data_IF_792516266425
#
_entry.id   IF_792516266425
#
_cell.length_a   1.000
_cell.length_b   1.000
_cell.length_c   1.000
_cell.angle_alpha   90.00
_cell.angle_beta   90.00
_cell.angle_gamma   90.00
#
_symmetry.space_group_name_H-M   'P 1'
#
loop_
_entity.id
_entity.type
_entity.pdbx_description
1 polymer ?
#
# COMPACT_ATOMS: atom_id res chain seq x y z
N UNK A 1 -5.86 12.82 56.05
CA UNK A 1 -6.23 11.79 55.17
C UNK A 1 -6.94 12.93 53.37
N UNK A 2 -5.58 12.65 52.62
CA UNK A 2 -5.60 12.94 51.25
C UNK A 2 -5.37 11.92 50.27
N UNK A 3 -7.12 11.47 49.63
CA UNK A 3 -6.91 10.63 48.45
C UNK A 3 -7.12 11.35 47.31
N UNK A 4 -6.31 11.53 46.87
CA UNK A 4 -6.72 12.34 45.86
C UNK A 4 -6.48 11.51 44.70
N UNK A 5 -7.47 11.60 43.58
CA UNK A 5 -8.35 11.03 42.43
C UNK A 5 -7.16 10.34 41.43
N UNK A 6 -7.15 8.97 41.34
CA UNK A 6 -6.43 8.71 39.84
C UNK A 6 -7.26 7.75 38.82
N UNK A 7 -8.68 8.11 39.22
CA UNK A 7 -9.42 8.06 38.49
C UNK A 7 -9.55 8.86 36.70
N UNK A 8 -9.38 9.75 36.93
CA UNK A 8 -9.49 10.71 35.83
C UNK A 8 -8.15 10.34 34.72
N UNK A 9 -7.34 9.61 34.76
CA UNK A 9 -6.37 9.66 33.64
C UNK A 9 -6.91 8.57 32.70
N UNK A 10 -7.08 7.46 33.30
CA UNK A 10 -7.41 5.98 32.96
C UNK A 10 -8.82 6.33 31.85
N UNK A 11 -9.92 7.29 32.16
CA UNK A 11 -10.90 6.78 30.92
C UNK A 11 -10.84 8.09 29.81
N UNK A 12 -9.57 8.75 29.89
CA UNK A 12 -9.12 9.40 28.25
C UNK A 12 -8.16 8.68 27.95
N UNK A 13 -7.63 7.85 28.29
CA UNK A 13 -6.78 6.61 27.35
C UNK A 13 -7.41 5.73 26.28
N UNK A 14 -8.60 5.01 27.58
CA UNK A 14 -9.69 4.23 26.39
C UNK A 14 -10.21 4.98 25.55
N UNK A 15 -10.96 5.76 25.71
CA UNK A 15 -11.59 6.47 24.70
C UNK A 15 -10.92 7.22 23.51
N UNK A 16 -9.59 7.57 23.61
CA UNK A 16 -8.78 8.06 22.70
C UNK A 16 -8.34 6.33 21.75
N UNK A 17 -8.13 5.53 22.38
CA UNK A 17 -7.76 4.27 21.66
C UNK A 17 -8.73 3.36 20.98
N UNK A 18 -10.19 3.88 21.82
CA UNK A 18 -11.56 3.32 21.07
C UNK A 18 -11.45 4.51 20.13
N UNK A 19 -11.52 5.39 19.43
CA UNK A 19 -10.97 6.49 18.81
C UNK A 19 -10.14 6.34 17.79
N UNK A 20 -8.94 5.65 17.65
CA UNK A 20 -7.90 5.30 16.98
C UNK A 20 -8.56 4.21 16.33
N UNK A 21 -8.89 3.26 16.83
CA UNK A 21 -9.41 2.00 16.65
C UNK A 21 -10.54 1.55 15.44
N UNK A 22 -11.34 2.74 15.84
CA UNK A 22 -12.22 3.06 15.39
C UNK A 22 -11.87 3.92 13.28
N UNK A 23 -10.81 4.63 13.58
CA UNK A 23 -10.22 5.01 12.60
C UNK A 23 -9.42 4.16 11.72
N UNK A 24 -8.74 3.41 12.28
CA UNK A 24 -8.54 2.63 11.53
C UNK A 24 -9.01 1.09 10.97
N UNK A 25 -10.07 1.23 11.28
CA UNK A 25 -11.10 0.24 10.32
C UNK A 25 -12.14 1.14 9.09
N UNK A 26 -12.36 2.40 10.13
CA UNK A 26 -12.64 3.00 9.17
C UNK A 26 -11.61 3.54 7.54
N UNK A 27 -10.56 3.45 7.93
CA UNK A 27 -10.02 3.33 6.60
C UNK A 27 -9.32 2.16 5.67
N UNK A 28 -9.74 0.63 6.31
CA UNK A 28 -9.34 -0.35 6.00
C UNK A 28 -10.70 -0.82 5.11
N UNK A 29 -11.68 -0.11 5.93
CA UNK A 29 -12.80 -0.31 4.65
C UNK A 29 -13.30 0.35 3.60
N UNK A 30 -12.60 1.85 3.60
CA UNK A 30 -12.17 2.45 2.53
C UNK A 30 -11.20 2.04 1.74
N UNK A 31 -10.58 1.57 2.14
CA UNK A 31 -9.42 0.56 1.14
C UNK A 31 -9.89 -0.45 0.21
N UNK A 32 -10.74 -1.42 0.82
CA UNK A 32 -11.79 -2.33 0.26
C UNK A 32 -12.87 -2.09 -0.34
N UNK A 33 -13.16 -0.79 -0.36
CA UNK A 33 -14.25 0.13 -1.10
C UNK A 33 -13.39 0.35 -2.51
N UNK A 34 -12.46 1.25 -2.06
CA UNK A 34 -11.27 1.46 -3.63
C UNK A 34 -11.42 0.17 -4.28
N UNK A 35 -10.92 -1.17 -3.80
CA UNK A 35 -10.08 -2.26 -4.12
C UNK A 35 -11.54 -2.22 -5.11
N UNK A 36 -12.48 -3.18 -4.65
CA UNK A 36 -13.69 -3.06 -5.50
C UNK A 36 -14.35 -2.35 -6.40
N UNK A 37 -13.44 -1.48 -6.97
CA UNK A 37 -13.78 -0.56 -7.81
C UNK A 37 -12.88 -0.62 -8.81
N UNK A 38 -11.51 -1.18 -8.42
CA UNK A 38 -10.44 -1.55 -9.64
C UNK A 38 -10.92 -2.39 -10.78
N UNK A 39 -10.67 -1.69 -12.54
CA UNK A 39 -11.39 -2.70 -12.96
C UNK A 39 -10.07 -3.77 -13.22
N UNK A 40 -10.39 -4.95 -13.21
CA UNK A 40 -9.52 -6.15 -12.76
C UNK A 40 -9.76 -6.65 -14.73
N UNK A 41 -9.13 -7.48 -15.24
CA UNK A 41 -8.81 -7.86 -16.01
C UNK A 41 -8.36 -9.16 -15.71
N UNK A 42 -9.01 -9.89 -15.48
CA UNK A 42 -8.83 -11.48 -15.01
C UNK A 42 -8.42 -10.97 -13.92
N UNK A 43 -6.87 -11.73 -13.31
CA UNK A 43 -5.94 -11.51 -12.37
C UNK A 43 -5.20 -10.60 -12.05
N UNK A 44 -5.30 -9.56 -12.90
CA UNK A 44 -4.22 -8.26 -13.15
C UNK A 44 -5.07 -6.78 -13.10
N UNK A 45 -5.01 -6.22 -12.37
CA UNK A 45 -5.35 -4.48 -12.66
C UNK A 45 -5.39 -3.88 -13.89
N UNK A 46 -6.29 -3.31 -14.62
CA UNK A 46 -6.13 -3.18 -15.59
C UNK A 46 -5.82 -1.47 -15.75
N UNK A 47 -3.94 -1.62 -16.45
CA UNK A 47 -3.29 -0.20 -16.31
C UNK A 47 -3.34 0.72 -17.49
N UNK A 48 -4.15 -0.37 -18.63
CA UNK A 48 -3.39 0.23 -20.01
C UNK A 48 -4.37 1.11 -20.31
N UNK A 49 -6.07 0.95 -19.39
CA UNK A 49 -6.49 2.35 -20.13
C UNK A 49 -6.94 3.71 -19.52
N UNK A 50 -7.14 4.79 -19.54
CA UNK A 50 -7.38 5.72 -18.97
C UNK A 50 -7.83 5.59 -17.47
N UNK A 51 -9.46 4.88 -17.39
CA UNK A 51 -10.29 5.22 -16.06
C UNK A 51 -9.64 3.65 -15.35
N UNK A 52 -8.61 2.81 -16.12
CA UNK A 52 -7.76 1.81 -14.89
C UNK A 52 -6.76 2.33 -14.42
N UNK A 53 -5.97 3.29 -15.05
CA UNK A 53 -4.87 4.12 -14.36
C UNK A 53 -5.43 5.10 -12.89
N UNK A 54 -6.78 5.95 -13.67
CA UNK A 54 -6.83 7.03 -12.28
C UNK A 54 -7.83 5.89 -11.51
N UNK A 55 -8.10 4.85 -11.30
CA UNK A 55 -8.29 3.53 -10.64
C UNK A 55 -7.45 3.28 -9.46
N UNK A 56 -6.45 2.66 -10.12
CA UNK A 56 -5.45 2.45 -9.40
C UNK A 56 -4.53 3.31 -8.79
N UNK A 57 -4.76 4.99 -9.53
CA UNK A 57 -3.94 6.03 -8.86
C UNK A 57 -4.66 6.24 -7.78
N UNK A 58 -6.17 6.27 -7.07
CA UNK A 58 -6.99 6.25 -6.44
C UNK A 58 -6.81 5.54 -5.53
N UNK A 59 -6.55 4.55 -5.91
CA UNK A 59 -6.41 2.67 -4.78
C UNK A 59 -5.10 3.62 -4.02
N UNK A 60 -3.93 3.39 -4.87
CA UNK A 60 -2.76 3.99 -3.99
C UNK A 60 -2.53 5.35 -3.10
N UNK A 61 -3.36 6.20 -3.27
CA UNK A 61 -3.31 7.45 -2.59
C UNK A 61 -4.21 6.66 -1.33
N UNK A 62 -5.04 5.66 -1.55
CA UNK A 62 -5.97 5.34 -0.57
C UNK A 62 -4.89 4.42 0.50
N UNK A 63 -4.04 3.58 -0.47
CA UNK A 63 -2.93 2.35 0.75
C UNK A 63 -2.10 3.63 1.11
N UNK A 64 -1.55 4.64 0.96
CA UNK A 64 -0.83 5.57 1.28
C UNK A 64 -1.25 6.20 2.67
N UNK A 65 -2.44 6.60 2.77
CA UNK A 65 -2.91 6.97 3.83
C UNK A 65 -3.40 6.27 4.80
N UNK A 66 -3.53 4.91 4.36
CA UNK A 66 -4.17 4.01 5.67
C UNK A 66 -2.73 3.45 6.19
N UNK A 67 -1.21 3.29 5.57
CA UNK A 67 -0.22 3.15 5.96
C UNK A 67 0.06 4.76 7.01
N UNK A 68 -0.11 5.96 6.33
CA UNK A 68 -0.16 6.48 7.15
C UNK A 68 -0.58 6.89 8.97
N UNK A 69 -2.12 6.71 8.38
CA UNK A 69 -2.87 6.60 9.94
C UNK A 69 -2.94 5.26 10.64
N UNK A 70 -2.75 4.31 10.20
CA UNK A 70 -2.01 3.11 11.14
C UNK A 70 -0.52 3.25 11.66
N UNK A 71 -0.09 4.50 11.03
CA UNK A 71 1.41 4.52 11.79
C UNK A 71 2.61 3.86 11.67
N UNK A 72 2.50 3.16 10.32
CA UNK A 72 3.11 2.12 9.40
C UNK A 72 4.51 3.14 9.39
N UNK A 73 5.47 2.30 9.39
CA UNK A 73 6.98 3.10 9.50
C UNK A 73 7.33 2.90 7.47
N UNK A 74 7.40 4.41 7.42
CA UNK A 74 8.20 4.06 5.47
C UNK A 74 9.55 3.11 5.38
N UNK A 75 9.42 2.70 4.65
CA UNK A 75 10.80 2.00 3.61
C UNK A 75 11.61 2.76 3.36
N UNK A 76 13.12 3.38 3.82
CA UNK A 76 14.36 4.16 3.57
C UNK A 76 14.07 4.10 1.79
N UNK A 77 13.88 5.57 1.46
CA UNK A 77 14.05 5.73 0.03
C UNK A 77 15.39 6.80 -0.51
N UNK A 78 16.05 6.51 0.39
CA UNK A 78 17.40 7.56 0.60
C UNK A 78 18.47 7.14 -1.19
N UNK A 79 18.39 5.95 -1.83
CA UNK A 79 18.34 6.04 -2.79
C UNK A 79 17.82 7.49 -3.91
N UNK A 80 16.76 7.51 -3.83
CA UNK A 80 16.03 8.98 -4.73
C UNK A 80 17.17 9.91 -4.60
N UNK A 81 17.77 10.07 -3.82
CA UNK A 81 18.56 11.44 -4.14
C UNK A 81 20.01 11.16 -4.93
N UNK A 82 19.80 9.54 -5.57
CA UNK A 82 20.81 9.63 -6.77
C UNK A 82 20.48 9.99 -8.17
N UNK A 83 18.91 10.16 -8.47
CA UNK A 83 17.80 10.11 -9.16
C UNK A 83 18.24 11.79 -9.90
N UNK A 84 17.93 11.58 -11.97
CA UNK A 84 18.30 12.42 -12.05
C UNK A 84 17.55 13.60 -11.13
N UNK A 85 17.44 15.35 -11.50
CA UNK A 85 16.94 15.96 -11.44
C UNK A 85 15.69 16.62 -11.98
N UNK A 86 15.85 15.96 -12.84
CA UNK A 86 13.68 15.86 -13.39
C UNK A 86 13.48 14.81 -12.54
N UNK A 87 13.83 13.72 -12.12
CA UNK A 87 13.14 12.64 -11.71
C UNK A 87 13.01 12.44 -10.47
N UNK A 88 14.07 13.28 -9.69
CA UNK A 88 13.70 13.88 -8.51
C UNK A 88 12.62 14.89 -7.95
N UNK A 89 11.97 15.63 -9.23
CA UNK A 89 10.78 17.31 -8.77
C UNK A 89 9.04 15.43 -8.91
N UNK A 90 9.81 14.57 -9.40
CA UNK A 90 8.35 13.48 -8.83
C UNK A 90 8.07 13.60 -7.44
N UNK A 91 9.18 13.75 -6.52
CA UNK A 91 9.34 13.34 -5.06
C UNK A 91 9.40 14.33 -4.02
N UNK A 92 8.04 15.15 -4.03
CA UNK A 92 8.21 16.90 -3.27
C UNK A 92 8.80 16.37 -1.66
N UNK A 93 8.40 15.33 -1.01
CA UNK A 93 8.88 15.62 0.00
C UNK A 93 9.42 14.46 0.41
N UNK A 94 9.89 13.17 -0.34
CA UNK A 94 10.92 11.98 -0.25
C UNK A 94 9.52 11.09 0.36
N UNK A 95 8.16 11.13 0.83
CA UNK A 95 7.68 9.61 1.25
C UNK A 95 7.08 9.36 0.16
N UNK A 96 6.36 8.07 0.89
CA UNK A 96 6.03 7.29 0.12
C UNK A 96 5.04 7.84 -0.83
N UNK A 97 5.13 7.33 -2.08
CA UNK A 97 4.43 7.63 -3.22
C UNK A 97 4.29 6.62 -4.00
N UNK A 98 3.25 6.34 -3.90
CA UNK A 98 3.35 4.56 -4.66
C UNK A 98 2.42 5.48 -6.30
N UNK A 99 3.12 5.15 -7.38
CA UNK A 99 2.93 5.90 -8.80
C UNK A 99 2.05 4.35 -9.46
N UNK A 100 1.56 4.69 -10.25
CA UNK A 100 0.80 3.54 -11.57
C UNK A 100 1.62 3.08 -12.41
N UNK A 101 2.78 4.06 -12.95
CA UNK A 101 3.61 3.39 -13.66
C UNK A 101 4.58 2.34 -13.05
N UNK A 102 5.29 2.46 -11.62
CA UNK A 102 5.73 1.44 -10.63
C UNK A 102 5.59 0.29 -11.07
N UNK A 103 3.98 0.20 -10.52
CA UNK A 103 2.92 -1.02 -10.32
C UNK A 103 3.25 -1.40 -11.26
N UNK A 104 2.87 -0.90 -12.51
CA UNK A 104 2.60 -1.08 -13.97
C UNK A 104 4.31 -1.98 -14.87
N UNK A 105 5.00 -1.49 -14.62
CA UNK A 105 6.32 -1.79 -14.72
C UNK A 105 6.64 -3.33 -14.17
N UNK A 106 6.48 -2.92 -12.57
CA UNK A 106 6.71 -4.47 -12.23
C UNK A 106 5.56 -6.22 -12.58
N UNK A 107 4.44 -5.72 -12.81
CA UNK A 107 3.80 -6.05 -13.55
C UNK A 107 4.15 -6.42 -15.28
N UNK A 108 4.81 -5.62 -15.81
CA UNK A 108 5.38 -5.97 -17.20
C UNK A 108 5.93 -6.75 -16.94
N UNK A 109 7.00 -7.13 -16.22
CA UNK A 109 8.11 -8.36 -16.37
C UNK A 109 9.14 -8.06 -17.37
N UNK A 110 9.76 -6.97 -18.21
CA UNK A 110 9.99 -7.19 -19.44
C UNK A 110 11.43 -7.20 -19.13
N UNK A 111 12.07 -7.96 -19.24
CA UNK A 111 13.54 -8.36 -19.24
C UNK A 111 14.42 -7.47 -20.28
N UNK A 112 13.54 -6.62 -21.20
CA UNK A 112 13.55 -5.02 -21.00
C UNK A 112 12.79 -4.00 -21.65
N UNK A 113 13.01 -2.92 -20.91
CA UNK A 113 12.76 -1.78 -21.53
C UNK A 113 13.38 -1.12 -22.50
N UNK A 114 12.42 -0.32 -23.42
CA UNK A 114 12.74 0.25 -24.72
C UNK A 114 12.82 2.06 -24.59
N UNK A 115 14.04 2.57 -24.70
CA UNK A 115 13.89 3.73 -24.27
C UNK A 115 14.51 4.23 -25.62
N UNK A 116 13.80 5.14 -26.30
CA UNK A 116 14.41 5.70 -28.13
C UNK A 116 14.52 4.98 -28.54
N UNK A 117 13.80 3.96 -28.64
CA UNK A 117 13.93 3.09 -29.42
C UNK A 117 15.17 1.37 -29.34
N UNK A 118 16.19 1.70 -28.61
CA UNK A 118 16.89 0.29 -27.61
C UNK A 118 16.27 -0.30 -26.76
N UNK A 119 16.63 -1.36 -26.55
CA UNK A 119 16.12 -2.49 -26.26
C UNK A 119 17.52 -2.45 -24.80
N UNK A 120 17.10 -2.36 -23.59
CA UNK A 120 17.96 -2.35 -21.90
C UNK A 120 17.29 -3.34 -21.69
N UNK A 121 17.87 -4.48 -21.46
CA UNK A 121 17.98 -5.32 -20.57
C UNK A 121 17.90 -5.66 -19.20
N UNK A 122 16.65 -6.06 -18.11
CA UNK A 122 16.56 -5.78 -16.61
C UNK A 122 17.38 -6.44 -15.93
N UNK A 123 18.42 -6.04 -15.22
CA UNK A 123 19.26 -7.03 -14.08
C UNK A 123 18.48 -8.38 -14.11
N UNK A 124 19.11 -9.03 -13.36
CA UNK A 124 18.12 -10.20 -12.75
C UNK A 124 17.84 -10.24 -11.21
N UNK A 125 18.38 -8.92 -10.77
CA UNK A 125 18.29 -8.12 -9.40
C UNK A 125 16.95 -7.06 -9.95
N UNK A 126 16.70 -6.49 -10.54
CA UNK A 126 15.31 -5.48 -10.99
C UNK A 126 14.47 -6.66 -11.39
N UNK A 127 14.39 -7.84 -11.87
CA UNK A 127 13.28 -8.58 -12.37
C UNK A 127 12.88 -9.14 -10.89
N UNK A 128 14.14 -9.49 -10.03
CA UNK A 128 13.45 -10.54 -8.87
C UNK A 128 12.96 -9.40 -7.93
N UNK A 129 12.99 -7.93 -8.01
CA UNK A 129 12.82 -6.76 -7.11
C UNK A 129 11.10 -6.93 -7.42
N UNK A 130 10.71 -7.02 -8.84
CA UNK A 130 9.38 -7.19 -9.31
C UNK A 130 8.70 -8.18 -9.13
N UNK A 131 9.24 -9.37 -9.19
CA UNK A 131 8.29 -10.36 -8.37
C UNK A 131 7.93 -10.34 -6.93
N UNK A 132 8.95 -9.68 -6.35
CA UNK A 132 8.44 -9.61 -4.85
C UNK A 132 7.55 -8.57 -4.01
N UNK A 133 7.45 -7.42 -5.55
CA UNK A 133 6.45 -5.98 -5.18
C UNK A 133 5.22 -6.80 -5.81
N UNK A 134 4.97 -7.97 -6.64
CA UNK A 134 3.63 -8.66 -7.15
C UNK A 134 3.38 -9.39 -6.21
N UNK A 135 4.36 -10.10 -5.63
CA UNK A 135 3.52 -11.41 -4.52
C UNK A 135 3.41 -9.78 -3.20
N UNK A 136 3.49 -9.07 -2.82
CA UNK A 136 3.27 -8.18 -1.53
C UNK A 136 2.29 -8.06 -2.15
N UNK A 137 2.01 -7.10 -3.29
CA UNK A 137 0.91 -6.76 -3.65
C UNK A 137 -0.65 -7.43 -3.35
N UNK A 138 -0.34 -8.94 -4.55
CA UNK A 138 -1.17 -10.10 -4.29
C UNK A 138 -1.63 -10.45 -2.83
N UNK A 139 -0.61 -10.74 -1.95
CA UNK A 139 -1.28 -10.74 -0.54
C UNK A 139 -1.57 -9.86 0.61
N UNK A 140 -1.64 -8.31 -0.04
CA UNK A 140 -2.22 -7.34 -0.06
C UNK A 140 -3.62 -7.28 -0.57
N UNK A 141 -4.19 -7.97 -2.10
CA UNK A 141 -5.13 -7.53 -2.55
C UNK A 141 -6.04 -8.68 -1.80
N UNK A 142 -5.25 -9.97 -1.90
CA UNK A 142 -6.01 -11.29 -1.33
C UNK A 142 -6.52 -10.75 0.52
N UNK A 143 -5.66 -9.96 1.39
CA UNK A 143 -6.15 -9.63 2.81
C UNK A 143 -7.12 -8.53 2.39
N UNK A 144 -7.40 -7.60 1.52
CA UNK A 144 -8.74 -6.69 1.18
C UNK A 144 -10.11 -7.56 1.20
N UNK A 145 -9.74 -8.54 0.17
CA UNK A 145 -10.63 -9.45 -0.46
C UNK A 145 -11.26 -10.09 0.82
N UNK A 146 -10.36 -10.84 1.84
CA UNK A 146 -10.47 -11.61 3.03
C UNK A 146 -11.53 -10.44 4.08
N UNK A 147 -10.59 -9.33 3.87
CA UNK A 147 -11.81 -8.47 5.16
C UNK A 147 -13.46 -7.79 4.39
N UNK A 148 -13.22 -7.80 3.27
CA UNK A 148 -14.59 -7.72 2.54
C UNK A 148 -15.62 -8.89 2.53
N UNK A 149 -15.13 -10.20 2.57
CA UNK A 149 -15.87 -10.96 2.77
C UNK A 149 -16.14 -11.34 4.51
N UNK A 150 -15.29 -11.18 5.18
CA UNK A 150 -15.80 -10.92 6.88
C UNK A 150 -16.86 -9.82 6.94
N UNK A 151 -16.74 -8.75 6.47
CA UNK A 151 -17.97 -8.10 6.87
C UNK A 151 -19.21 -8.75 6.40
N UNK A 152 -19.71 -9.81 5.84
CA UNK A 152 -20.79 -10.48 6.02
C UNK A 152 -21.27 -11.10 7.21
N UNK A 153 -22.24 -11.16 7.70
CA UNK A 153 -22.70 -11.59 8.63
C UNK A 153 -22.61 -13.49 8.27
N UNK A 154 -22.60 -13.83 7.64
CA UNK A 154 -23.21 -15.19 7.19
C UNK A 154 -21.41 -15.77 6.74
N UNK A 155 -20.67 -14.94 6.78
CA UNK A 155 -18.87 -15.95 6.50
C UNK A 155 -18.30 -16.37 7.76
N UNK A 156 -17.61 -17.64 7.58
CA UNK A 156 -17.25 -18.36 8.66
C UNK A 156 -15.75 -17.80 8.38
N UNK A 157 -15.18 -16.77 7.39
CA UNK A 157 -14.37 -16.39 7.56
C UNK A 157 -13.53 -15.19 8.06
N UNK A 158 -12.73 -15.15 9.19
CA UNK A 158 -11.88 -14.17 10.32
C UNK A 158 -11.29 -13.09 9.35
N UNK A 159 -11.93 -11.94 10.10
CA UNK A 159 -11.71 -10.59 9.51
C UNK A 159 -10.26 -10.75 9.97
N UNK A 160 -9.60 -9.58 8.80
CA UNK A 160 -7.55 -9.69 9.24
C UNK A 160 -7.44 -8.37 10.43
N UNK A 161 -6.78 -8.94 11.57
CA UNK A 161 -5.96 -8.46 12.56
C UNK A 161 -5.38 -7.18 11.98
N UNK A 162 -5.58 -6.02 13.04
CA UNK A 162 -4.21 -4.77 12.72
C UNK A 162 -3.16 -5.15 12.24
N UNK A 163 -2.29 -6.68 13.16
CA UNK A 163 -1.59 -6.82 12.59
C UNK A 163 -0.83 -7.12 11.18
N UNK A 164 -1.88 -7.97 11.14
CA UNK A 164 -2.03 -8.60 9.58
C UNK A 164 -1.90 -7.53 8.29
N UNK A 165 -3.41 -6.20 8.91
CA UNK A 165 -2.73 -5.12 8.02
C UNK A 165 -1.90 -4.54 7.88
N UNK A 166 -1.20 -4.18 8.85
CA UNK A 166 0.14 -3.37 9.26
C UNK A 166 1.38 -4.13 8.28
N UNK A 167 1.03 -5.46 8.74
CA UNK A 167 2.35 -6.36 8.16
C UNK A 167 2.25 -6.56 6.52
N UNK A 168 1.18 -6.67 6.07
CA UNK A 168 1.13 -6.32 4.79
C UNK A 168 1.17 -5.44 4.23
N UNK A 169 1.14 -4.13 4.93
CA UNK A 169 1.78 -2.58 4.56
C UNK A 169 3.38 -2.30 4.58
N UNK A 170 3.78 -3.20 5.67
CA UNK A 170 5.04 -3.06 5.75
C UNK A 170 5.86 -3.58 4.79
N UNK A 171 5.68 -5.44 4.18
CA UNK A 171 5.91 -6.08 3.13
C UNK A 171 5.54 -5.22 1.87
N UNK A 172 4.62 -4.87 1.58
CA UNK A 172 4.33 -3.66 0.30
C UNK A 172 5.26 -2.58 0.19
N UNK A 173 5.27 -1.56 0.92
CA UNK A 173 6.28 -0.50 1.11
C UNK A 173 7.68 -1.10 1.03
N UNK A 174 8.20 -2.14 1.49
CA UNK A 174 9.78 -2.46 1.33
C UNK A 174 9.88 -3.22 0.43
N UNK A 175 9.29 -3.76 -0.23
CA UNK A 175 9.04 -4.29 -1.42
C UNK A 175 9.39 -3.41 -3.03
N UNK A 176 8.17 -1.92 -2.64
CA UNK A 176 7.94 -0.79 -3.33
C UNK A 176 9.15 -0.38 -3.59
N UNK A 177 9.85 0.08 -2.39
CA UNK A 177 11.36 0.79 -2.43
C UNK A 177 12.17 0.23 -2.57
N UNK A 178 12.04 -0.96 -2.85
CA UNK A 178 13.15 -1.86 -3.21
C UNK A 178 13.32 -2.16 -4.82
N UNK A 179 12.08 -2.16 -5.43
CA UNK A 179 12.15 -1.67 -7.00
C UNK A 179 12.40 -0.61 -7.77
N UNK A 180 12.07 0.40 -6.73
CA UNK A 180 12.40 1.82 -7.63
C UNK A 180 13.88 2.05 -6.65
N UNK A 181 14.84 1.34 -6.88
CA UNK A 181 16.33 1.38 -6.60
C UNK A 181 16.89 0.95 -7.73
#
# INVERSE_FOLDING_TARGET
SSVVSCQGQAQGTEAQQELLHKQEIDIVERLAEQYGRLPLDGSSTDVGSEEGCQAVGMFLSSLELAAQQMAVRAAPRTYRTTFSPNYRSLFPDWARHYRVDVLAASTEQHSAIHVNGDKFELSPEAVGHGETLQQAWAELCAMIVRWSLASDDTSPVSCPTRSEVTNALVKLDYAWASFEH
#
